data_IF_996400563547
#
_entry.id   IF_996400563547
#
_cell.length_a   1.000
_cell.length_b   1.000
_cell.length_c   1.000
_cell.angle_alpha   90.00
_cell.angle_beta   90.00
_cell.angle_gamma   90.00
#
_symmetry.space_group_name_H-M   'P 1'
#
loop_
_entity.id
_entity.type
_entity.pdbx_description
1 polymer ?
#
# COMPACT_ATOMS: atom_id res chain seq x y z
N UNK A 1 -4.97 5.12 25.83
CA UNK A 1 -5.06 5.43 24.65
C UNK A 1 -4.86 4.48 23.53
N UNK A 2 -5.83 4.09 22.53
CA UNK A 2 -6.14 3.11 22.08
C UNK A 2 -4.79 3.40 20.67
N UNK A 3 -4.20 2.65 19.92
CA UNK A 3 -3.16 2.55 18.87
C UNK A 3 -3.89 3.00 17.59
N UNK A 4 -3.46 4.13 17.73
CA UNK A 4 -3.99 4.80 16.17
C UNK A 4 -3.52 4.04 14.84
N UNK A 5 -2.03 4.01 15.24
CA UNK A 5 -1.24 4.16 14.27
C UNK A 5 -1.05 2.42 13.57
N UNK A 6 -1.45 1.54 14.76
CA UNK A 6 -1.01 0.43 14.11
C UNK A 6 -2.64 0.22 13.12
N UNK A 7 -3.62 0.36 13.24
CA UNK A 7 -4.68 0.20 13.00
C UNK A 7 -4.97 1.07 11.84
N UNK A 8 -3.94 2.23 11.13
CA UNK A 8 -3.83 2.76 10.13
C UNK A 8 -2.78 1.95 9.68
N UNK A 9 -1.61 1.20 10.32
CA UNK A 9 -0.62 0.48 9.44
C UNK A 9 -1.26 -0.85 8.89
N UNK A 10 -2.47 -1.32 9.05
CA UNK A 10 -3.14 -2.36 8.86
C UNK A 10 -4.03 -1.96 7.84
N UNK A 11 -4.82 -0.60 7.73
CA UNK A 11 -5.77 -0.72 6.80
C UNK A 11 -5.10 -0.10 5.58
N UNK A 12 -3.94 0.73 5.62
CA UNK A 12 -2.91 0.71 4.37
C UNK A 12 -2.14 0.34 3.52
N UNK A 13 -1.95 -1.23 4.81
CA UNK A 13 -1.33 -2.91 3.98
C UNK A 13 -2.62 -3.10 3.01
N UNK A 14 -4.19 -3.15 3.64
CA UNK A 14 -5.08 -3.67 3.10
C UNK A 14 -5.62 -2.86 1.84
N UNK A 15 -5.37 -1.75 1.49
CA UNK A 15 -5.60 -0.84 0.38
C UNK A 15 -4.42 -1.04 -0.67
N UNK A 16 -3.22 -1.10 -0.46
CA UNK A 16 -2.11 -1.52 -0.75
C UNK A 16 -1.88 -2.58 -1.51
N UNK A 17 -2.76 -3.43 -0.75
CA UNK A 17 -2.53 -5.22 -1.22
C UNK A 17 -3.67 -5.13 -2.38
N UNK A 18 -4.47 -4.35 -2.03
CA UNK A 18 -5.81 -4.38 -3.21
C UNK A 18 -5.66 -3.96 -4.62
N UNK A 19 -5.08 -2.82 -4.45
CA UNK A 19 -4.35 -2.01 -5.03
C UNK A 19 -3.37 -2.67 -5.88
N UNK A 20 -2.24 -3.22 -5.34
CA UNK A 20 -1.28 -3.53 -6.23
C UNK A 20 -1.88 -5.23 -6.82
N UNK A 21 -2.49 -6.01 -6.29
CA UNK A 21 -3.52 -7.09 -6.81
C UNK A 21 -4.26 -6.56 -8.35
N UNK A 22 -4.92 -5.66 -8.48
CA UNK A 22 -5.90 -5.13 -9.24
C UNK A 22 -4.72 -4.76 -10.62
N UNK A 23 -3.70 -4.20 -10.16
CA UNK A 23 -2.78 -3.26 -11.44
C UNK A 23 -1.33 -4.37 -11.34
N UNK A 24 -1.10 -5.95 -11.75
CA UNK A 24 -0.38 -6.28 -12.49
C UNK A 24 1.01 -6.24 -11.51
N UNK A 25 1.18 -6.15 -10.20
CA UNK A 25 2.26 -5.77 -9.46
C UNK A 25 3.59 -4.72 -9.75
N UNK A 26 3.02 -3.73 -10.38
CA UNK A 26 3.97 -2.42 -10.78
C UNK A 26 2.97 -1.21 -11.03
N UNK A 27 3.33 -0.34 -10.61
CA UNK A 27 2.17 1.01 -10.50
C UNK A 27 3.79 2.12 -10.47
N UNK A 28 3.07 3.14 -11.34
CA UNK A 28 3.60 4.24 -11.48
C UNK A 28 2.73 5.10 -10.27
N UNK A 29 3.25 4.84 -9.20
CA UNK A 29 2.30 5.49 -7.92
C UNK A 29 2.32 6.92 -7.92
N UNK A 30 3.29 7.66 -8.91
CA UNK A 30 3.38 9.28 -8.85
C UNK A 30 2.42 9.42 -10.16
N UNK A 31 2.45 8.90 -11.22
CA UNK A 31 1.77 9.09 -12.16
C UNK A 31 0.39 9.23 -11.85
N UNK A 32 -0.19 8.45 -10.73
CA UNK A 32 -1.17 8.04 -10.67
C UNK A 32 -1.95 9.55 -9.90
N UNK A 33 -0.97 9.74 -8.80
CA UNK A 33 -1.38 10.73 -7.70
C UNK A 33 -1.60 12.03 -8.76
N UNK A 34 -0.86 12.34 -9.65
CA UNK A 34 -0.98 13.87 -10.41
C UNK A 34 -2.11 13.74 -10.76
N UNK A 35 -3.18 12.93 -11.09
CA UNK A 35 -4.53 12.90 -11.71
C UNK A 35 -5.81 12.88 -10.94
N UNK A 36 -5.56 12.78 -9.74
CA UNK A 36 -6.02 13.09 -8.49
C UNK A 36 -6.03 13.43 -7.17
N UNK A 37 -5.41 14.70 -7.77
CA UNK A 37 -4.91 15.55 -6.57
C UNK A 37 -6.00 15.71 -4.90
N UNK A 38 -6.40 15.05 -4.74
CA UNK A 38 -8.20 15.25 -3.66
C UNK A 38 -8.31 14.16 -2.97
N UNK A 39 -7.73 12.74 -3.66
CA UNK A 39 -8.61 11.66 -2.75
C UNK A 39 -7.83 9.65 -2.81
N UNK A 40 -6.48 9.86 -2.28
CA UNK A 40 -5.43 8.80 -2.13
C UNK A 40 -5.67 8.60 -0.80
N UNK A 41 -6.65 7.55 -0.67
CA UNK A 41 -7.07 7.28 0.74
C UNK A 41 -5.78 6.85 2.07
N UNK A 42 -4.52 6.69 1.17
CA UNK A 42 -3.67 6.15 1.65
C UNK A 42 -2.59 7.32 2.02
N UNK A 43 -2.79 8.76 1.54
CA UNK A 43 -2.18 9.74 1.71
C UNK A 43 -2.82 10.21 3.17
N UNK A 44 -4.20 10.36 2.81
CA UNK A 44 -4.86 11.09 4.19
C UNK A 44 -4.75 9.95 5.60
N UNK A 45 -4.04 8.27 5.31
CA UNK A 45 -4.09 7.50 6.31
C UNK A 45 -2.70 7.95 7.25
N UNK A 46 -1.72 8.05 6.52
CA UNK A 46 -0.29 8.25 6.21
C UNK A 46 -0.24 9.74 7.09
N UNK A 47 -1.38 11.20 6.71
CA UNK A 47 -1.41 12.11 7.53
C UNK A 47 -1.35 11.60 9.05
N UNK A 48 -2.43 10.95 9.22
CA UNK A 48 -2.89 10.46 10.52
C UNK A 48 -2.06 10.40 11.64
N UNK A 49 -1.13 9.54 10.97
CA UNK A 49 0.15 8.76 11.80
C UNK A 49 1.51 9.61 11.56
N UNK A 50 1.26 10.84 11.42
CA UNK A 50 1.86 11.84 10.96
C UNK A 50 3.57 11.49 10.34
N UNK A 51 2.73 10.98 8.99
CA UNK A 51 3.69 11.09 7.45
C UNK A 51 3.32 12.49 6.69
N UNK A 52 3.91 12.81 6.17
CA UNK A 52 3.98 14.12 5.02
C UNK A 52 3.64 13.44 3.47
N UNK A 53 4.30 12.61 3.55
CA UNK A 53 3.52 12.10 2.23
C UNK A 53 3.56 10.02 2.44
N UNK A 54 2.36 9.99 0.83
CA UNK A 54 2.51 8.26 0.72
C UNK A 54 3.56 7.25 0.66
N UNK A 55 4.93 8.31 0.37
CA UNK A 55 6.48 7.94 -0.33
C UNK A 55 6.87 7.77 1.15
N UNK A 56 6.78 9.04 2.20
CA UNK A 56 7.80 8.84 3.83
C UNK A 56 7.00 7.46 4.63
N UNK A 57 5.33 7.17 4.31
CA UNK A 57 4.48 6.42 4.62
C UNK A 57 5.53 4.92 4.24
N UNK A 58 5.85 4.88 3.13
CA UNK A 58 5.60 3.29 2.28
C UNK A 58 7.10 2.99 2.65
N UNK A 59 8.38 4.24 2.56
CA UNK A 59 9.37 4.12 2.90
C UNK A 59 10.02 3.64 4.74
N UNK A 60 8.79 4.08 5.74
CA UNK A 60 9.46 3.96 6.68
C UNK A 60 8.67 2.94 7.26
N UNK A 61 7.55 2.61 7.27
CA UNK A 61 6.69 1.29 7.81
C UNK A 61 6.37 -0.23 6.57
N UNK A 62 6.54 0.36 5.45
CA UNK A 62 6.65 -0.73 4.22
C UNK A 62 7.68 -1.01 3.68
N UNK A 63 8.14 -0.56 4.12
CA UNK A 63 9.73 -0.69 3.04
C UNK A 63 10.36 -2.05 3.37
N UNK A 64 9.78 -3.17 3.67
CA UNK A 64 10.26 -4.60 3.83
C UNK A 64 8.27 -5.26 2.23
N UNK A 65 7.70 -4.67 2.54
CA UNK A 65 6.26 -5.01 1.78
C UNK A 65 6.49 -4.44 0.34
N UNK A 66 7.19 -3.34 0.81
CA UNK A 66 7.20 -2.11 -1.12
C UNK A 66 8.19 -1.80 -1.66
N UNK A 67 8.75 -2.38 -3.00
CA UNK A 67 10.35 -1.73 -3.56
C UNK A 67 10.24 -1.22 -4.94
N UNK A 68 10.75 -0.06 -4.32
CA UNK A 68 10.93 1.28 -5.15
C UNK A 68 11.68 0.89 -6.54
N UNK A 69 11.13 0.79 -7.62
CA UNK A 69 11.89 0.81 -8.78
C UNK A 69 12.25 2.14 -9.83
N UNK A 70 13.20 2.70 -9.46
CA UNK A 70 13.14 3.71 -9.70
C UNK A 70 12.50 4.85 -8.86
N UNK A 71 11.93 5.94 -9.33
CA UNK A 71 11.54 7.20 -8.17
C UNK A 71 10.35 7.28 -8.05
N UNK A 72 9.40 6.35 -8.72
CA UNK A 72 7.93 6.46 -8.92
C UNK A 72 6.77 5.00 -8.32
N UNK A 73 7.70 4.19 -9.18
CA UNK A 73 7.19 2.75 -9.32
C UNK A 73 7.20 2.04 -8.27
N UNK A 74 6.41 1.11 -7.93
CA UNK A 74 6.55 0.52 -6.69
C UNK A 74 5.90 -0.76 -7.06
N UNK A 75 6.69 -1.86 -6.63
CA UNK A 75 6.74 -3.41 -6.87
C UNK A 75 6.07 -3.68 -5.48
N UNK A 76 5.36 -4.56 -5.43
CA UNK A 76 4.86 -5.52 -4.15
C UNK A 76 5.62 -6.45 -3.99
N UNK A 77 6.56 -6.65 -2.54
CA UNK A 77 7.07 -7.59 -2.15
C UNK A 77 5.64 -8.69 -1.57
N UNK A 78 6.38 -10.22 -1.66
CA UNK A 78 5.78 -11.26 -1.30
C UNK A 78 5.31 -10.89 0.30
N UNK A 79 5.73 -10.20 1.09
CA UNK A 79 5.95 -9.22 2.58
C UNK A 79 4.81 -8.20 2.51
N UNK A 80 4.27 -8.41 1.30
CA UNK A 80 2.90 -7.26 1.19
C UNK A 80 1.74 -8.18 1.48
N UNK A 81 1.57 -9.00 0.99
CA UNK A 81 0.87 -10.51 1.02
C UNK A 81 0.73 -11.39 1.81
N UNK A 82 2.04 -11.30 2.74
CA UNK A 82 2.07 -12.11 3.79
C UNK A 82 0.93 -12.18 5.11
N UNK A 83 -0.43 -11.75 5.17
CA UNK A 83 -1.79 -11.65 6.37
C UNK A 83 -2.31 -12.86 5.26
N UNK A 84 -3.07 -13.27 6.60
CA UNK A 84 -4.16 -14.21 6.26
C UNK A 84 -5.11 -13.75 5.47
N UNK A 85 -5.29 -12.79 5.29
CA UNK A 85 -6.60 -12.36 4.89
C UNK A 85 -6.56 -12.14 3.61
N UNK A 86 -4.92 -11.97 2.70
CA UNK A 86 -4.84 -11.47 1.97
C UNK A 86 -4.34 -13.03 0.79
N UNK A 87 -3.60 -13.68 1.55
CA UNK A 87 -3.59 -15.28 1.22
C UNK A 87 -5.13 -16.15 0.62
N UNK A 88 -5.89 -15.75 1.61
CA UNK A 88 -7.25 -15.99 1.33
C UNK A 88 -7.93 -15.62 -0.37
N UNK A 89 -7.59 -14.35 -0.06
CA UNK A 89 -8.05 -13.59 -1.58
C UNK A 89 -7.11 -13.98 -2.95
N UNK A 90 -5.88 -14.30 -2.33
CA UNK A 90 -5.04 -14.71 -3.66
C UNK A 90 -5.23 -16.21 -3.96
N UNK A 91 -5.81 -16.90 -2.67
CA UNK A 91 -5.79 -18.25 -3.01
C UNK A 91 -7.17 -18.80 -3.61
N UNK A 92 -7.79 -17.41 -3.59
CA UNK A 92 -9.53 -17.59 -4.44
C UNK A 92 -9.29 -17.47 -5.89
N UNK A 93 -7.89 -16.51 -6.38
CA UNK A 93 -8.25 -16.22 -7.58
C UNK A 93 -7.08 -16.72 -8.54
N UNK A 94 -6.31 -18.32 -7.82
CA UNK A 94 -5.54 -19.43 -8.35
C UNK A 94 -6.65 -20.35 -8.91
N UNK A 95 -7.96 -20.36 -7.94
CA UNK A 95 -8.76 -21.58 -8.61
C UNK A 95 -9.80 -21.11 -10.06
N UNK A 96 -9.48 -20.00 -10.65
CA UNK A 96 -10.12 -19.86 -11.88
C UNK A 96 -9.10 -19.56 -13.07
#
# INVERSE_FOLDING_TARGET
>A
MLNTKAAVIKEVRSQLSRFLLSNRHTIDWLENESKNESEDPIEKLAEKIGYNSTADLLHGEFRDCVKFVGKNIIEATPKLYDTPELQHIISLQKRT
#
